data_IF_807423633386
#
_entry.id   IF_807423633386
#
_cell.length_a   1.000
_cell.length_b   1.000
_cell.length_c   1.000
_cell.angle_alpha   90.00
_cell.angle_beta   90.00
_cell.angle_gamma   90.00
#
_symmetry.space_group_name_H-M   'P 1'
#
loop_
_entity.id
_entity.type
_entity.pdbx_description
1 polymer ?
#
# COMPACT_ATOMS: atom_id res chain seq x y z
N UNK A 1 3.65 -27.94 0.63
CA UNK A 1 5.12 -27.80 0.09
C UNK A 1 5.33 -27.67 -1.68
N UNK A 2 5.18 -26.33 -1.82
CA UNK A 2 5.56 -25.40 -2.62
C UNK A 2 7.12 -25.63 -2.95
N UNK A 3 7.52 -26.64 -4.14
CA UNK A 3 8.65 -26.33 -4.21
C UNK A 3 8.90 -25.54 -5.68
N UNK A 4 9.31 -24.29 -5.02
CA UNK A 4 10.02 -23.38 -6.22
C UNK A 4 11.17 -24.07 -6.65
N UNK A 5 10.80 -25.26 -7.84
CA UNK A 5 11.69 -25.78 -8.81
C UNK A 5 12.18 -24.61 -10.18
N UNK A 6 12.50 -23.36 -10.13
CA UNK A 6 12.91 -22.76 -11.58
C UNK A 6 13.81 -24.21 -11.76
N UNK A 7 13.14 -25.36 -12.91
CA UNK A 7 13.98 -25.88 -13.96
C UNK A 7 14.60 -25.35 -14.63
N UNK A 8 15.79 -25.09 -14.34
CA UNK A 8 17.07 -24.36 -15.82
C UNK A 8 16.86 -25.13 -16.81
N UNK A 9 17.09 -25.32 -17.77
CA UNK A 9 16.99 -26.29 -18.76
C UNK A 9 18.17 -26.26 -19.01
N UNK A 10 19.09 -27.53 -19.54
CA UNK A 10 20.57 -27.13 -19.47
C UNK A 10 20.70 -27.07 -21.04
N UNK A 11 20.93 -25.69 -21.20
CA UNK A 11 21.60 -25.60 -22.78
C UNK A 11 21.24 -23.93 -23.13
N UNK A 12 20.94 -23.04 -22.40
CA UNK A 12 20.13 -21.90 -22.73
C UNK A 12 21.84 -20.92 -21.92
N UNK A 13 22.42 -20.32 -23.29
CA UNK A 13 22.91 -19.43 -23.50
C UNK A 13 22.73 -18.61 -22.77
N UNK A 14 23.23 -18.15 -21.49
CA UNK A 14 22.66 -16.84 -20.49
C UNK A 14 23.12 -15.53 -21.29
N UNK A 15 22.12 -14.82 -21.55
CA UNK A 15 22.63 -13.80 -22.10
C UNK A 15 23.63 -12.46 -21.34
N UNK A 16 24.27 -11.90 -21.72
CA UNK A 16 25.21 -11.18 -20.93
C UNK A 16 25.06 -9.86 -21.21
N UNK A 17 25.33 -8.96 -20.89
CA UNK A 17 26.10 -7.22 -20.75
C UNK A 17 27.43 -7.50 -21.04
N UNK A 18 28.03 -6.13 -21.79
CA UNK A 18 29.06 -5.98 -20.88
C UNK A 18 28.96 -4.34 -20.61
N UNK A 19 30.18 -4.30 -19.59
CA UNK A 19 30.60 -3.11 -19.14
C UNK A 19 31.97 -2.92 -19.49
N UNK A 20 32.32 -1.95 -20.31
CA UNK A 20 33.71 -1.59 -20.11
C UNK A 20 34.11 -0.55 -19.51
N UNK A 21 35.34 -0.20 -18.93
CA UNK A 21 36.00 0.47 -18.38
C UNK A 21 36.76 1.26 -18.76
N UNK A 22 36.55 2.40 -19.41
CA UNK A 22 37.36 3.49 -20.37
C UNK A 22 38.44 4.01 -19.47
N UNK A 23 38.78 4.04 -18.61
CA UNK A 23 39.83 4.21 -17.95
C UNK A 23 40.82 3.14 -18.44
N UNK A 24 41.20 2.05 -18.53
CA UNK A 24 42.04 1.04 -18.53
C UNK A 24 41.65 0.10 -19.77
N UNK A 25 40.33 0.03 -19.99
CA UNK A 25 39.54 -0.71 -21.65
C UNK A 25 39.47 -2.41 -20.93
N UNK A 26 39.26 -2.46 -19.67
CA UNK A 26 38.71 -3.60 -19.18
C UNK A 26 37.12 -4.00 -19.58
N UNK A 27 36.96 -5.40 -19.97
CA UNK A 27 35.74 -5.36 -19.94
C UNK A 27 35.33 -6.57 -19.00
N UNK A 28 34.28 -6.35 -18.44
CA UNK A 28 33.24 -7.28 -17.71
C UNK A 28 31.87 -7.66 -18.30
N UNK A 29 31.42 -8.90 -18.02
CA UNK A 29 30.18 -9.65 -18.49
C UNK A 29 29.66 -9.74 -17.20
N UNK A 30 28.17 -9.38 -17.50
CA UNK A 30 27.32 -9.54 -16.36
C UNK A 30 25.69 -10.48 -16.85
N UNK A 31 25.29 -11.14 -15.98
CA UNK A 31 24.21 -12.30 -16.70
C UNK A 31 22.86 -11.03 -16.84
N UNK A 32 21.81 -11.33 -17.95
CA UNK A 32 21.25 -10.55 -18.04
C UNK A 32 20.13 -11.72 -17.43
N UNK A 33 19.29 -11.32 -15.88
CA UNK A 33 17.99 -12.11 -15.77
C UNK A 33 16.35 -11.75 -16.40
N UNK A 34 15.46 -12.89 -17.26
CA UNK A 34 14.27 -12.36 -17.54
C UNK A 34 13.64 -12.74 -16.81
N UNK A 35 12.28 -11.79 -16.34
CA UNK A 35 11.05 -12.42 -15.74
C UNK A 35 10.47 -12.43 -16.77
N UNK A 36 9.00 -13.57 -15.86
CA UNK A 36 8.14 -14.38 -16.69
C UNK A 36 7.48 -13.22 -17.12
N UNK A 37 7.34 -12.08 -16.65
CA UNK A 37 6.59 -10.88 -17.55
C UNK A 37 7.35 -8.92 -17.18
N UNK A 38 7.93 -8.13 -18.09
CA UNK A 38 8.44 -7.06 -18.05
C UNK A 38 9.70 -7.14 -18.33
N UNK A 39 10.29 -5.93 -17.95
CA UNK A 39 11.99 -5.59 -18.90
C UNK A 39 12.47 -6.68 -17.72
N UNK A 40 13.84 -6.74 -18.68
CA UNK A 40 15.27 -7.51 -18.38
C UNK A 40 15.70 -6.79 -17.15
N UNK A 41 16.10 -7.86 -16.32
CA UNK A 41 17.35 -7.13 -15.25
C UNK A 41 19.05 -7.52 -15.60
N UNK A 42 19.57 -6.51 -15.19
CA UNK A 42 21.42 -7.32 -15.25
C UNK A 42 21.80 -7.39 -13.78
N UNK A 43 22.25 -8.49 -13.39
CA UNK A 43 22.70 -9.36 -12.66
C UNK A 43 24.07 -8.45 -12.17
N UNK A 44 24.05 -7.70 -11.21
CA UNK A 44 25.30 -6.63 -10.61
C UNK A 44 25.71 -7.05 -9.33
N UNK A 45 25.10 -8.33 -8.65
CA UNK A 45 25.41 -9.12 -7.71
C UNK A 45 27.19 -8.80 -7.63
N UNK A 46 28.11 -9.32 -8.33
CA UNK A 46 29.29 -9.79 -8.79
C UNK A 46 30.42 -8.44 -9.08
N UNK A 47 29.31 -7.29 -9.40
CA UNK A 47 30.05 -5.79 -9.77
C UNK A 47 31.38 -5.55 -9.12
N UNK A 48 31.50 -5.39 -7.56
CA UNK A 48 32.19 -4.69 -7.14
C UNK A 48 33.18 -5.29 -6.80
N UNK A 49 32.97 -6.90 -6.91
CA UNK A 49 33.73 -7.96 -6.66
C UNK A 49 35.18 -8.04 -7.97
N UNK A 50 34.35 -7.77 -8.79
CA UNK A 50 35.38 -7.99 -10.17
C UNK A 50 36.01 -6.18 -10.33
N UNK A 51 34.80 -5.19 -10.40
CA UNK A 51 35.60 -3.84 -10.51
C UNK A 51 36.08 -3.34 -9.34
N UNK A 52 35.60 -3.29 -8.24
CA UNK A 52 35.74 -2.24 -7.30
C UNK A 52 34.68 -1.26 -7.52
N UNK A 53 33.78 -1.01 -8.14
CA UNK A 53 32.71 -0.31 -8.58
C UNK A 53 31.66 -0.47 -7.79
N UNK A 54 31.07 0.00 -7.69
CA UNK A 54 29.39 -0.16 -7.26
C UNK A 54 28.05 0.90 -8.08
N UNK A 55 27.20 0.54 -8.50
CA UNK A 55 25.78 1.68 -9.09
C UNK A 55 25.89 2.78 -8.08
N UNK A 56 24.92 3.37 -8.48
CA UNK A 56 24.63 4.63 -7.65
C UNK A 56 23.14 4.91 -8.46
N UNK A 57 22.06 4.70 -7.84
CA UNK A 57 20.64 4.67 -7.66
C UNK A 57 20.25 4.96 -6.68
N UNK A 58 19.95 6.20 -6.42
CA UNK A 58 19.12 7.26 -4.91
C UNK A 58 17.44 6.71 -5.61
N UNK A 59 17.48 5.84 -4.40
CA UNK A 59 15.47 5.56 -4.62
C UNK A 59 15.31 4.58 -5.51
N UNK A 60 15.85 3.38 -5.72
CA UNK A 60 15.70 2.58 -7.06
C UNK A 60 15.16 2.20 -7.80
N UNK A 61 15.47 3.55 -9.09
CA UNK A 61 14.75 4.23 -10.14
C UNK A 61 14.69 3.51 -11.22
N UNK A 62 15.77 1.92 -11.55
CA UNK A 62 16.66 1.22 -12.30
C UNK A 62 17.55 -0.17 -11.95
N UNK A 63 16.50 -0.52 -9.96
CA UNK A 63 17.18 -1.54 -9.86
C UNK A 63 16.14 -2.15 -9.23
N UNK A 64 16.31 -3.23 -9.36
CA UNK A 64 15.31 -4.51 -8.79
C UNK A 64 15.89 -5.23 -7.68
N UNK A 65 15.22 -4.88 -6.48
CA UNK A 65 15.53 -5.18 -5.31
C UNK A 65 15.37 -6.57 -4.64
N UNK A 66 14.38 -7.55 -5.69
CA UNK A 66 13.77 -8.87 -5.24
C UNK A 66 13.37 -9.23 -6.55
N UNK A 67 13.24 -10.67 -6.49
CA UNK A 67 12.18 -11.36 -7.26
C UNK A 67 11.04 -11.25 -6.88
N UNK A 68 9.59 -11.29 -7.19
CA UNK A 68 8.61 -11.61 -6.78
C UNK A 68 7.39 -12.06 -7.57
N UNK A 69 6.28 -12.66 -7.01
CA UNK A 69 4.99 -13.26 -8.10
C UNK A 69 3.81 -12.92 -7.76
N UNK A 70 4.09 -11.92 -6.64
CA UNK A 70 2.99 -11.14 -5.87
C UNK A 70 2.13 -10.21 -6.73
N UNK A 71 2.75 -9.13 -7.31
CA UNK A 71 2.25 -7.78 -8.02
C UNK A 71 2.93 -7.93 -9.61
N UNK A 72 2.51 -7.65 -10.58
CA UNK A 72 2.87 -6.98 -11.88
C UNK A 72 2.22 -5.83 -11.79
N UNK A 73 2.88 -4.74 -12.43
CA UNK A 73 2.81 -3.38 -12.94
C UNK A 73 3.21 -3.18 -14.65
N UNK A 74 2.53 -2.93 -15.51
CA UNK A 74 3.06 -2.13 -16.61
C UNK A 74 2.60 -0.85 -16.54
N UNK A 75 3.26 0.06 -15.89
CA UNK A 75 2.72 1.52 -15.62
C UNK A 75 2.92 2.19 -17.98
N UNK A 76 3.40 1.73 -18.61
CA UNK A 76 3.19 2.37 -19.70
C UNK A 76 1.45 1.54 -20.33
N UNK A 77 1.50 0.31 -20.10
CA UNK A 77 0.16 0.06 -20.31
C UNK A 77 -0.83 0.87 -19.51
N UNK A 78 -0.63 0.68 -18.11
CA UNK A 78 -1.84 0.84 -16.88
C UNK A 78 -2.52 -0.88 -16.43
N UNK A 79 -1.14 -1.29 -16.87
CA UNK A 79 -1.67 -2.83 -16.02
C UNK A 79 -1.19 -2.83 -14.38
N UNK A 80 -2.09 -3.54 -13.64
CA UNK A 80 -1.91 -3.85 -12.54
C UNK A 80 -2.01 -5.41 -12.29
N UNK A 81 -1.61 -6.51 -11.96
CA UNK A 81 -1.97 -7.55 -11.80
C UNK A 81 -1.63 -7.84 -10.01
N UNK A 82 -1.98 -8.89 -9.36
CA UNK A 82 -1.98 -10.04 -8.28
C UNK A 82 -2.22 -11.14 -8.58
N UNK A 83 -1.11 -11.49 -8.27
CA UNK A 83 -0.70 -13.44 -8.46
C UNK A 83 -1.26 -13.92 -10.00
N UNK A 84 -1.45 -12.74 -11.12
CA UNK A 84 -1.70 -13.02 -12.22
C UNK A 84 -3.23 -12.21 -12.90
N UNK A 85 -3.70 -12.01 -11.45
CA UNK A 85 -5.09 -11.52 -11.89
C UNK A 85 -5.17 -10.24 -12.09
N UNK A 86 -6.31 -9.48 -13.09
CA UNK A 86 -6.17 -8.18 -13.26
C UNK A 86 -7.17 -7.66 -12.38
N UNK A 87 -6.38 -6.29 -11.77
CA UNK A 87 -7.00 -5.66 -10.65
C UNK A 87 -8.48 -5.22 -11.07
N UNK A 88 -8.97 -4.96 -12.32
CA UNK A 88 -10.31 -5.09 -12.71
C UNK A 88 -11.26 -6.12 -12.25
N UNK A 89 -10.77 -7.45 -12.66
CA UNK A 89 -11.36 -8.55 -11.99
C UNK A 89 -11.40 -8.48 -10.56
N UNK A 90 -10.52 -8.57 -9.75
CA UNK A 90 -10.58 -8.59 -8.39
C UNK A 90 -11.74 -7.66 -8.12
N UNK A 91 -11.61 -6.56 -8.43
CA UNK A 91 -12.63 -5.20 -8.02
C UNK A 91 -14.02 -5.27 -8.10
N UNK A 92 -14.30 -6.17 -9.23
CA UNK A 92 -15.78 -5.63 -9.63
C UNK A 92 -16.13 -7.40 -9.36
N UNK A 93 -15.72 -8.72 -9.25
CA UNK A 93 -16.10 -9.90 -9.36
C UNK A 93 -15.66 -10.56 -7.77
N UNK A 94 -14.81 -9.91 -7.05
CA UNK A 94 -14.30 -10.41 -5.47
C UNK A 94 -14.56 -9.39 -4.63
N UNK A 95 -14.37 -9.98 -3.28
CA UNK A 95 -14.10 -9.28 -1.85
C UNK A 95 -12.60 -9.08 -1.66
N UNK A 96 -12.71 -7.90 -0.77
CA UNK A 96 -11.49 -8.15 -0.21
C UNK A 96 -10.68 -8.93 0.26
N UNK A 97 -11.32 -9.87 0.98
CA UNK A 97 -11.09 -11.70 1.71
C UNK A 97 -10.85 -12.40 0.77
N UNK A 98 -11.57 -12.56 -0.33
CA UNK A 98 -10.81 -13.34 -1.85
C UNK A 98 -9.40 -12.72 -1.70
N UNK A 99 -9.35 -11.66 -2.16
CA UNK A 99 -8.05 -10.92 -2.39
C UNK A 99 -6.65 -11.06 -1.28
N UNK A 100 -7.49 -10.96 -0.01
CA UNK A 100 -6.14 -11.31 0.91
C UNK A 100 -5.86 -12.85 1.08
N UNK A 101 -6.56 -13.73 0.92
CA UNK A 101 -7.03 -15.38 0.60
C UNK A 101 -5.85 -15.33 -1.09
N UNK A 102 -5.86 -15.09 -1.87
CA UNK A 102 -5.31 -14.96 -3.11
C UNK A 102 -3.72 -14.67 -2.91
N UNK A 103 -3.87 -13.12 -2.36
CA UNK A 103 -1.91 -13.00 -2.09
C UNK A 103 -1.33 -13.52 -0.88
N UNK A 104 -1.98 -14.54 0.20
CA UNK A 104 -1.26 -15.51 0.84
C UNK A 104 -1.07 -16.78 -0.01
N UNK A 105 -2.17 -17.28 -0.66
CA UNK A 105 -2.29 -18.97 -1.18
C UNK A 105 -2.18 -18.87 -2.03
N UNK A 106 -1.65 -17.77 -2.91
CA UNK A 106 -1.28 -17.68 -4.62
C UNK A 106 -2.30 -18.16 -5.54
N UNK A 107 -3.53 -18.49 -4.98
CA UNK A 107 -4.97 -18.66 -5.52
C UNK A 107 -6.15 -18.09 -5.25
N UNK A 108 -7.26 -17.94 -6.22
CA UNK A 108 -8.39 -17.63 -5.40
C UNK A 108 -8.95 -18.83 -4.45
N UNK A 109 -9.80 -18.50 -3.49
CA UNK A 109 -10.64 -19.40 -2.56
C UNK A 109 -11.74 -19.89 -3.45
N UNK A 110 -11.81 -21.39 -2.98
CA UNK A 110 -13.07 -22.14 -3.24
C UNK A 110 -13.91 -21.62 -2.27
N UNK A 111 -15.12 -21.34 -2.40
CA UNK A 111 -16.60 -21.05 -2.06
C UNK A 111 -16.58 -21.50 -0.19
N UNK A 112 -16.74 -22.37 -0.05
CA UNK A 112 -15.99 -23.50 1.35
C UNK A 112 -14.89 -22.80 2.39
N UNK A 113 -13.76 -22.24 1.54
CA UNK A 113 -12.61 -22.11 2.22
C UNK A 113 -12.74 -20.62 2.21
N UNK A 114 -13.08 -19.98 1.30
CA UNK A 114 -13.58 -18.15 1.97
C UNK A 114 -14.62 -18.32 2.87
N UNK A 115 -15.31 -19.12 3.47
CA UNK A 115 -16.67 -19.05 4.06
C UNK A 115 -15.39 -19.36 5.27
N UNK A 116 -14.57 -20.42 6.09
CA UNK A 116 -13.93 -20.79 6.85
C UNK A 116 -13.04 -19.98 6.75
N UNK A 117 -12.33 -18.97 6.11
CA UNK A 117 -11.36 -17.98 6.01
C UNK A 117 -11.80 -16.77 6.76
N UNK A 118 -13.24 -16.54 6.19
CA UNK A 118 -13.60 -15.23 6.75
C UNK A 118 -14.06 -15.57 8.32
N UNK A 119 -14.94 -16.31 8.62
CA UNK A 119 -15.23 -16.71 9.79
C UNK A 119 -13.79 -17.19 11.10
N UNK A 120 -12.89 -17.17 10.47
CA UNK A 120 -11.22 -17.37 11.23
C UNK A 120 -11.05 -15.68 11.51
N UNK A 121 -11.20 -14.90 10.31
CA UNK A 121 -11.05 -13.44 10.72
C UNK A 121 -11.56 -13.11 11.66
N UNK A 122 -13.02 -13.19 11.32
CA UNK A 122 -13.75 -12.46 12.41
C UNK A 122 -14.04 -12.72 13.70
N UNK A 123 -13.44 -13.96 14.05
CA UNK A 123 -12.86 -14.54 15.21
C UNK A 123 -11.68 -14.04 15.93
N UNK A 124 -10.57 -14.00 15.20
CA UNK A 124 -9.72 -13.22 15.13
C UNK A 124 -9.48 -11.62 16.01
N UNK A 125 -10.57 -10.72 15.20
CA UNK A 125 -10.64 -9.48 15.09
C UNK A 125 -10.80 -8.72 16.53
N UNK A 126 -10.59 -9.69 17.84
CA UNK A 126 -11.04 -9.04 19.18
C UNK A 126 -9.18 -8.72 19.85
N UNK A 127 -8.60 -7.72 20.05
CA UNK A 127 -7.72 -7.29 20.75
C UNK A 127 -7.62 -7.73 22.43
N UNK A 128 -6.65 -7.70 22.60
CA UNK A 128 -6.20 -7.98 24.53
C UNK A 128 -6.52 -6.73 24.84
N UNK A 129 -7.90 -6.65 25.96
CA UNK A 129 -8.14 -5.53 26.64
C UNK A 129 -6.72 -4.76 27.26
N UNK A 130 -5.31 -5.58 27.25
CA UNK A 130 -4.08 -4.86 27.84
C UNK A 130 -4.01 -4.04 26.85
N UNK A 131 -4.46 -4.05 25.36
CA UNK A 131 -4.19 -3.01 24.69
C UNK A 131 -5.16 -1.49 24.49
N UNK A 132 -6.43 -1.93 25.28
CA UNK A 132 -6.86 -0.59 25.38
C UNK A 132 -6.15 0.27 26.47
N UNK A 133 -4.80 -0.18 27.21
CA UNK A 133 -4.54 0.95 28.32
C UNK A 133 -3.81 1.53 27.36
N UNK A 134 -2.54 0.73 26.21
CA UNK A 134 -2.00 1.89 25.63
C UNK A 134 -2.74 2.46 24.66
N UNK A 135 -4.29 2.57 24.52
CA UNK A 135 -4.69 3.53 23.71
C UNK A 135 -5.57 4.56 24.70
N UNK A 136 -5.23 4.73 25.71
CA UNK A 136 -6.05 5.20 26.67
C UNK A 136 -4.60 6.11 27.40
N UNK A 137 -3.39 5.34 27.02
CA UNK A 137 -1.99 6.32 27.06
C UNK A 137 -1.37 7.36 26.49
N UNK A 138 -2.49 7.58 25.35
CA UNK A 138 -2.44 8.42 24.18
C UNK A 138 -2.91 9.53 24.36
N UNK A 139 -1.70 10.94 24.40
CA UNK A 139 -2.60 11.91 24.45
C UNK A 139 -4.12 12.42 23.73
N UNK A 140 -4.96 13.34 24.19
CA UNK A 140 -5.88 13.27 23.41
C UNK A 140 -5.56 14.30 21.83
N UNK A 141 -6.24 13.52 20.77
CA UNK A 141 -6.04 14.41 19.84
C UNK A 141 -5.04 14.04 19.18
N UNK A 142 -4.01 12.77 19.67
CA UNK A 142 -2.99 12.16 19.46
C UNK A 142 -3.62 11.59 17.33
N UNK A 143 -2.75 11.60 16.78
CA UNK A 143 -2.89 11.14 15.16
C UNK A 143 -2.84 9.90 15.17
N UNK A 144 -4.32 9.82 14.63
CA UNK A 144 -4.54 7.67 14.38
C UNK A 144 -3.43 7.22 14.05
N UNK A 145 -2.66 7.77 13.01
CA UNK A 145 -0.96 6.49 12.54
C UNK A 145 -0.17 6.27 13.41
N UNK A 146 0.11 7.26 14.47
CA UNK A 146 0.92 7.50 15.45
C UNK A 146 0.44 6.30 15.97
N UNK A 147 -0.79 5.89 16.86
CA UNK A 147 -1.53 4.78 17.78
C UNK A 147 -1.26 3.69 16.87
N UNK A 148 -1.73 3.41 15.75
CA UNK A 148 -1.51 2.85 14.85
C UNK A 148 -0.49 1.78 14.44
N UNK A 149 0.36 2.95 14.42
CA UNK A 149 2.02 1.96 14.84
C UNK A 149 2.47 1.76 15.63
N UNK A 150 2.32 2.04 16.54
CA UNK A 150 2.65 1.81 18.14
C UNK A 150 1.54 0.37 18.63
N UNK A 151 0.17 0.58 18.13
CA UNK A 151 -0.77 -0.89 18.62
C UNK A 151 -0.22 -2.00 17.83
N UNK A 152 0.09 -2.10 16.68
CA UNK A 152 0.78 -2.72 15.46
C UNK A 152 2.00 -3.52 15.71
N UNK A 153 3.32 -2.70 16.47
CA UNK A 153 4.13 -3.21 17.13
C UNK A 153 3.88 -3.44 18.95
N UNK A 154 3.23 -3.29 19.09
CA UNK A 154 2.69 -3.69 20.84
C UNK A 154 1.95 -5.29 20.85
N UNK A 155 1.39 -5.48 19.20
CA UNK A 155 1.20 -7.15 18.91
C UNK A 155 2.21 -8.10 19.41
N UNK A 156 2.98 -7.68 18.97
CA UNK A 156 4.44 -8.65 19.66
C UNK A 156 4.45 -9.12 21.34
N UNK A 157 4.23 -8.18 22.09
CA UNK A 157 3.90 -8.49 23.64
C UNK A 157 3.10 -9.54 24.27
N UNK A 158 1.88 -9.05 23.16
CA UNK A 158 0.29 -10.22 23.50
C UNK A 158 0.38 -10.94 22.53
N UNK A 159 1.73 -11.47 21.79
CA UNK A 159 1.53 -12.65 20.84
C UNK A 159 2.81 -13.40 20.65
N UNK A 160 3.69 -13.10 21.74
CA UNK A 160 4.84 -13.75 21.85
C UNK A 160 5.14 -15.19 21.51
N UNK A 161 4.22 -16.15 21.87
CA UNK A 161 4.61 -17.78 21.98
C UNK A 161 4.83 -17.58 20.10
N UNK A 162 4.35 -17.10 19.18
CA UNK A 162 4.31 -17.07 17.31
C UNK A 162 5.68 -15.85 16.72
N UNK A 163 6.44 -15.44 17.97
CA UNK A 163 7.25 -14.42 17.18
C UNK A 163 8.52 -15.61 16.48
N UNK A 164 8.81 -16.45 16.75
CA UNK A 164 9.76 -16.77 15.97
C UNK A 164 9.49 -17.89 15.16
N UNK A 165 8.54 -17.68 14.23
CA UNK A 165 8.46 -18.05 12.89
C UNK A 165 8.69 -19.41 12.20
N UNK A 166 8.81 -20.50 12.93
CA UNK A 166 10.11 -21.44 12.56
C UNK A 166 8.91 -22.00 11.41
N UNK A 167 7.72 -22.18 11.43
CA UNK A 167 6.79 -23.34 10.26
C UNK A 167 5.78 -22.47 9.42
N UNK A 168 5.27 -23.09 8.70
CA UNK A 168 3.79 -22.71 7.96
C UNK A 168 2.97 -22.30 9.00
N UNK A 169 2.38 -22.83 9.96
CA UNK A 169 1.63 -22.72 10.92
C UNK A 169 1.96 -21.29 11.61
N UNK A 170 2.91 -20.99 11.56
CA UNK A 170 3.15 -19.86 12.67
C UNK A 170 2.68 -18.40 11.29
N UNK A 171 2.90 -18.84 10.30
CA UNK A 171 3.06 -17.48 9.15
C UNK A 171 1.24 -17.73 8.97
N UNK A 172 0.54 -18.32 8.80
CA UNK A 172 -0.73 -18.94 8.60
C UNK A 172 -1.15 -17.98 9.81
N UNK A 173 -1.23 -18.71 11.03
CA UNK A 173 -1.56 -17.97 12.32
C UNK A 173 -1.52 -15.90 12.32
N UNK A 174 -0.24 -16.26 12.28
CA UNK A 174 0.36 -14.43 12.09
C UNK A 174 -0.61 -13.47 10.97
N UNK A 175 -0.63 -13.70 9.80
CA UNK A 175 -1.07 -13.77 8.57
C UNK A 175 -2.82 -13.16 8.76
N UNK A 176 -3.49 -14.06 9.61
CA UNK A 176 -4.78 -14.26 9.79
C UNK A 176 -5.16 -13.21 11.12
N UNK A 177 -4.28 -13.74 12.25
CA UNK A 177 -3.91 -12.63 13.10
C UNK A 177 -3.93 -10.79 12.73
N UNK A 178 -2.93 -10.13 12.11
CA UNK A 178 -2.49 -9.17 11.37
C UNK A 178 -3.99 -8.25 11.04
N UNK A 179 -4.65 -9.33 9.63
CA UNK A 179 -4.97 -9.26 8.62
C UNK A 179 -6.79 -8.71 9.99
N UNK A 180 -7.21 -9.52 11.01
CA UNK A 180 -8.10 -9.68 11.43
C UNK A 180 -7.91 -7.81 12.68
N UNK A 181 -7.04 -7.84 13.00
CA UNK A 181 -6.62 -6.98 13.81
C UNK A 181 -6.52 -5.50 13.75
N UNK A 182 -6.03 -5.56 12.62
CA UNK A 182 -5.50 -4.08 12.13
C UNK A 182 -6.81 -3.24 11.79
N UNK A 183 -8.31 -3.83 11.39
CA UNK A 183 -9.26 -3.09 11.39
C UNK A 183 -9.65 -2.51 12.55
N UNK A 184 -9.56 -3.12 13.91
CA UNK A 184 -9.91 -2.83 15.23
C UNK A 184 -9.32 -2.15 15.75
N UNK A 185 -7.87 -1.81 14.74
CA UNK A 185 -6.94 -0.93 16.25
C UNK A 185 -6.87 0.33 15.01
N UNK A 186 -7.55 0.04 13.79
CA UNK A 186 -7.72 1.75 13.59
C UNK A 186 -9.00 1.94 13.90
N UNK A 187 -10.03 1.79 14.12
CA UNK A 187 -11.34 1.83 14.81
C UNK A 187 -10.86 2.54 16.05
N UNK A 188 -10.01 2.01 17.18
CA UNK A 188 -9.47 2.10 18.33
C UNK A 188 -9.12 3.44 18.09
N UNK A 189 -8.13 3.45 17.32
CA UNK A 189 -7.26 4.98 17.07
C UNK A 189 -7.99 6.13 16.47
N UNK A 190 -8.96 5.84 15.65
CA UNK A 190 -10.21 7.18 15.58
C UNK A 190 -10.95 7.09 16.93
N UNK A 191 -11.26 6.36 17.52
CA UNK A 191 -12.23 6.50 18.55
C UNK A 191 -11.45 7.02 19.68
N UNK A 192 -10.54 6.49 20.25
CA UNK A 192 -9.68 7.34 21.12
C UNK A 192 -9.03 8.70 20.81
N UNK A 193 -8.84 9.57 19.41
CA UNK A 193 -8.58 10.89 19.22
C UNK A 193 -9.81 11.53 19.17
N UNK A 194 -10.71 11.00 19.43
CA UNK A 194 -12.20 11.88 19.87
C UNK A 194 -12.68 11.75 21.21
N UNK A 195 -12.19 11.21 21.67
CA UNK A 195 -12.19 10.70 23.56
C UNK A 195 -13.35 10.41 23.62
N UNK A 196 -13.99 9.10 22.57
CA UNK A 196 -15.67 8.64 23.08
C UNK A 196 -14.84 6.59 23.29
N UNK A 197 -15.98 5.83 23.45
CA UNK A 197 -16.17 5.02 24.12
C UNK A 197 -15.45 3.81 22.99
N UNK A 198 -14.89 2.93 23.57
CA UNK A 198 -14.66 1.62 22.30
C UNK A 198 -15.82 0.85 22.41
N UNK A 199 -15.85 0.44 20.47
CA UNK A 199 -16.83 -0.55 20.55
C UNK A 199 -15.78 -1.88 20.08
N UNK A 200 -16.56 -2.76 20.04
CA UNK A 200 -15.69 -4.38 20.19
C UNK A 200 -16.90 -4.68 18.83
N UNK A 201 -15.94 -5.38 18.03
CA UNK A 201 -15.99 -6.48 16.91
C UNK A 201 -17.66 -7.14 16.99
N UNK A 202 -18.20 -7.28 16.28
CA UNK A 202 -19.15 -7.94 15.63
C UNK A 202 -18.76 -9.08 15.01
N UNK A 203 -18.77 -10.95 15.78
CA UNK A 203 -18.62 -11.63 14.43
C UNK A 203 -19.73 -11.67 13.70
N UNK A 204 -20.67 -11.23 13.81
CA UNK A 204 -21.75 -11.51 12.61
C UNK A 204 -21.38 -10.28 11.56
N UNK A 205 -21.00 -9.65 11.53
CA UNK A 205 -21.19 -8.46 10.61
C UNK A 205 -19.95 -9.08 9.70
N UNK A 206 -19.60 -8.80 8.06
CA UNK A 206 -18.82 -8.85 7.53
C UNK A 206 -17.22 -8.02 7.70
N UNK A 207 -16.27 -8.42 7.31
CA UNK A 207 -15.08 -7.72 7.73
C UNK A 207 -15.44 -6.00 7.48
N UNK A 208 -15.39 -5.87 5.98
CA UNK A 208 -16.23 -4.01 6.15
C UNK A 208 -16.88 -3.52 6.97
N UNK A 209 -17.83 -3.86 6.88
CA UNK A 209 -18.35 -3.73 7.44
C UNK A 209 -18.74 -3.63 9.30
N UNK A 210 -17.91 -4.32 9.72
CA UNK A 210 -17.62 -4.73 11.11
C UNK A 210 -16.58 -3.04 11.26
N UNK A 211 -15.44 -3.02 10.17
CA UNK A 211 -14.70 -1.65 10.49
C UNK A 211 -15.67 -0.37 10.94
N UNK A 212 -16.73 -0.47 9.86
CA UNK A 212 -17.47 0.92 9.90
C UNK A 212 -18.82 0.32 10.99
N UNK A 213 -18.52 -0.13 11.56
CA UNK A 213 -19.16 -0.44 12.71
C UNK A 213 -18.86 0.09 14.10
N UNK A 214 -17.38 -0.54 14.19
CA UNK A 214 -16.67 -0.66 15.19
C UNK A 214 -16.25 1.50 14.82
N UNK A 215 -16.26 2.17 13.89
CA UNK A 215 -16.08 3.34 13.70
C UNK A 215 -17.31 4.22 14.18
N UNK A 216 -18.43 3.94 13.90
CA UNK A 216 -19.71 5.01 14.12
C UNK A 216 -20.62 4.56 15.16
N UNK A 217 -20.79 3.22 15.50
CA UNK A 217 -21.86 2.38 16.57
C UNK A 217 -21.57 3.28 18.04
N UNK A 218 -22.87 3.63 18.55
CA UNK A 218 -22.36 3.98 19.92
C UNK A 218 -22.92 2.80 20.62
N UNK A 219 -22.31 2.53 22.13
CA UNK A 219 -22.34 1.36 22.60
C UNK A 219 -24.09 1.21 23.32
N UNK A 220 -24.47 -0.28 22.78
CA UNK A 220 -26.03 -0.44 22.51
C UNK A 220 -26.75 0.11 21.64
N UNK A 221 -26.17 0.39 20.26
CA UNK A 221 -26.79 0.81 19.19
C UNK A 221 -26.58 -0.69 17.74
N UNK A 222 -27.72 -0.82 17.64
CA UNK A 222 -27.52 -1.61 16.11
C UNK A 222 -27.38 -0.81 15.26
N UNK A 223 -26.51 -0.10 14.75
CA UNK A 223 -26.30 0.64 13.59
C UNK A 223 -26.56 -0.43 12.27
N UNK A 224 -27.13 0.04 11.28
CA UNK A 224 -27.40 -0.65 9.97
C UNK A 224 -26.65 0.24 8.99
N UNK A 225 -25.28 -0.33 8.62
CA UNK A 225 -24.52 0.24 7.52
C UNK A 225 -24.76 0.10 5.91
N UNK A 226 -25.09 0.88 5.04
CA UNK A 226 -25.90 0.42 3.62
C UNK A 226 -25.10 -0.01 2.81
N UNK A 227 -25.56 -0.96 2.10
CA UNK A 227 -24.35 -1.72 1.64
C UNK A 227 -23.27 -0.90 0.66
N UNK A 228 -23.78 -0.22 -0.15
CA UNK A 228 -23.03 0.73 -1.32
C UNK A 228 -22.04 1.09 -0.14
N UNK A 229 -22.04 1.58 0.60
CA UNK A 229 -20.74 1.87 1.35
C UNK A 229 -19.85 0.77 2.02
N UNK A 230 -20.28 -0.36 2.58
CA UNK A 230 -19.65 -1.82 2.24
C UNK A 230 -18.80 -1.86 1.20
N UNK A 231 -19.56 -2.06 0.14
CA UNK A 231 -18.54 -2.32 -1.11
C UNK A 231 -17.74 -1.39 -1.60
N UNK A 232 -17.74 0.04 -1.05
CA UNK A 232 -17.18 0.86 -1.52
C UNK A 232 -15.57 0.87 -1.17
N UNK A 233 -16.02 0.40 0.27
CA UNK A 233 -14.58 0.42 1.11
C UNK A 233 -14.28 -0.97 0.77
N UNK A 234 -14.96 -1.66 0.50
CA UNK A 234 -13.85 -2.85 0.32
C UNK A 234 -13.53 -2.98 -1.31
N UNK A 235 -13.65 -2.38 -2.05
CA UNK A 235 -13.47 -2.39 -3.17
C UNK A 235 -11.87 -1.05 -3.22
N UNK A 236 -11.98 -0.25 -2.15
CA UNK A 236 -10.61 0.48 -2.01
C UNK A 236 -9.55 -0.15 -1.33
N UNK A 237 -9.84 -1.38 -0.23
CA UNK A 237 -9.38 -2.29 0.32
C UNK A 237 -8.55 -3.14 -1.28
N UNK A 238 -9.58 -3.49 -1.81
CA UNK A 238 -8.99 -4.63 -2.77
C UNK A 238 -8.16 -3.76 -3.23
N UNK A 239 -8.18 -2.43 -4.07
CA UNK A 239 -7.25 -1.07 -4.76
C UNK A 239 -5.98 -1.02 -4.03
N UNK A 240 -5.77 -1.29 -2.40
CA UNK A 240 -4.72 -0.70 -2.39
C UNK A 240 -4.09 -2.34 -1.79
N UNK A 241 -4.25 -3.46 -1.57
CA UNK A 241 -3.80 -4.27 -1.24
C UNK A 241 -2.37 -5.38 -1.34
N UNK A 242 -1.76 -4.62 -2.29
CA UNK A 242 -0.22 -4.45 -3.21
C UNK A 242 -0.10 -3.26 -4.02
N UNK A 243 1.19 -3.07 -4.09
CA UNK A 243 1.75 -2.21 -5.28
C UNK A 243 3.36 -2.70 -5.32
N UNK A 244 3.98 -3.62 -5.78
CA UNK A 244 5.01 -4.01 -5.94
C UNK A 244 5.88 -3.57 -4.51
N UNK A 245 7.05 -2.74 -5.11
CA UNK A 245 8.16 -2.67 -4.14
C UNK A 245 8.36 -0.49 -3.90
N UNK A 246 7.01 -0.05 -3.44
CA UNK A 246 6.66 1.00 -2.63
C UNK A 246 7.20 1.21 -1.68
N UNK A 247 7.61 2.24 -1.19
CA UNK A 247 8.00 2.72 0.01
C UNK A 247 7.94 1.91 1.20
N UNK A 248 6.77 1.92 1.68
CA UNK A 248 6.34 1.10 2.51
C UNK A 248 6.59 -0.63 2.39
N UNK A 249 6.41 -1.19 1.64
CA UNK A 249 6.81 -2.36 1.47
C UNK A 249 8.06 -2.60 1.20
N UNK A 250 9.32 -1.82 1.23
CA UNK A 250 10.82 -2.02 0.50
C UNK A 250 10.93 -1.74 2.31
N UNK A 251 10.33 -1.04 2.86
CA UNK A 251 10.75 -0.35 4.41
C UNK A 251 10.75 -1.79 5.25
N UNK A 252 9.16 -2.42 5.01
CA UNK A 252 8.70 -4.00 5.53
C UNK A 252 9.86 -5.23 5.34
N UNK A 253 10.45 -5.34 3.85
CA UNK A 253 11.40 -5.98 3.32
C UNK A 253 12.42 -5.81 3.82
N UNK A 254 12.72 -3.99 4.04
CA UNK A 254 14.23 -4.01 4.71
C UNK A 254 14.11 -4.69 6.05
N UNK A 255 13.29 -4.29 7.17
CA UNK A 255 13.40 -4.67 8.58
C UNK A 255 12.87 -6.35 8.63
N UNK A 256 12.45 -6.65 7.49
CA UNK A 256 12.34 -8.28 7.95
C UNK A 256 13.83 -9.10 7.31
N UNK A 257 14.76 -8.16 6.61
CA UNK A 257 15.67 -9.23 6.15
C UNK A 257 16.48 -8.99 7.30
N UNK A 258 16.49 -8.21 8.27
CA UNK A 258 17.30 -8.60 9.60
C UNK A 258 16.91 -9.83 10.61
N UNK A 259 15.72 -10.19 9.99
CA UNK A 259 15.15 -11.20 11.01
C UNK A 259 13.70 -11.05 12.09
N UNK A 260 13.70 -10.04 11.77
CA UNK A 260 12.36 -9.03 12.62
C UNK A 260 11.32 -9.72 12.69
N UNK A 261 10.85 -10.05 13.54
CA UNK A 261 9.49 -10.43 13.41
C UNK A 261 8.19 -9.74 12.82
N UNK A 262 7.40 -9.81 12.23
CA UNK A 262 6.24 -9.44 10.94
C UNK A 262 5.66 -8.24 11.69
N UNK A 263 5.58 -8.22 13.03
CA UNK A 263 4.62 -7.30 13.86
C UNK A 263 5.54 -5.81 13.90
N UNK A 264 7.19 -6.24 13.93
CA UNK A 264 8.16 -5.04 13.51
C UNK A 264 7.86 -4.69 12.43
N UNK A 265 8.36 -5.19 11.80
CA UNK A 265 8.08 -4.88 9.78
C UNK A 265 7.03 -4.13 9.75
N UNK A 266 5.81 -4.65 9.74
CA UNK A 266 4.50 -4.16 9.41
C UNK A 266 4.07 -2.67 10.20
N UNK A 267 4.60 -3.22 11.47
CA UNK A 267 4.75 -1.04 12.09
C UNK A 267 5.44 -0.50 11.35
N UNK A 268 6.59 -0.59 10.86
CA UNK A 268 8.01 0.12 10.11
C UNK A 268 6.93 0.47 8.67
N UNK A 269 6.25 -0.41 7.79
CA UNK A 269 5.61 0.16 7.01
C UNK A 269 4.60 1.13 6.95
N UNK A 270 3.96 1.01 8.05
CA UNK A 270 2.87 1.86 8.54
C UNK A 270 3.79 3.10 8.82
N UNK A 271 4.72 2.90 9.30
CA UNK A 271 5.37 4.25 9.67
C UNK A 271 5.81 5.33 8.25
N UNK A 272 6.44 4.21 7.26
CA UNK A 272 6.68 4.99 6.07
C UNK A 272 5.34 5.19 5.03
N UNK A 273 4.77 3.92 5.15
CA UNK A 273 2.86 4.72 4.85
C UNK A 273 2.57 6.47 5.44
N UNK A 274 2.52 6.66 6.13
CA UNK A 274 2.18 7.62 6.78
C UNK A 274 3.09 8.81 6.11
N UNK A 275 4.05 8.37 5.60
CA UNK A 275 4.75 9.68 4.92
C UNK A 275 4.23 10.49 4.19
N UNK A 276 4.12 12.23 3.67
CA UNK A 276 3.52 13.08 2.78
C UNK A 276 4.04 12.31 1.18
N UNK A 277 4.40 11.98 1.16
CA UNK A 277 4.65 11.71 -0.52
C UNK A 277 4.32 10.01 -1.06
N UNK A 278 4.36 9.63 0.39
CA UNK A 278 3.31 7.98 -0.02
C UNK A 278 1.85 8.20 0.48
N UNK A 279 1.14 7.27 1.70
CA UNK A 279 0.17 7.32 1.88
C UNK A 279 -0.76 8.03 2.47
N UNK A 280 -0.46 9.60 2.49
CA UNK A 280 -0.88 10.90 3.02
C UNK A 280 -1.15 11.58 1.91
N UNK A 281 -0.88 11.01 0.71
CA UNK A 281 -1.44 11.72 -0.83
C UNK A 281 -2.98 12.33 -0.99
N UNK A 282 -4.16 11.25 -0.64
CA UNK A 282 -5.08 11.45 -0.55
C UNK A 282 -5.64 12.76 0.64
N UNK A 283 -5.42 12.90 1.64
CA UNK A 283 -5.21 14.05 2.44
C UNK A 283 -4.83 15.07 2.01
N UNK A 284 -3.66 15.28 1.21
CA UNK A 284 -3.48 16.31 0.77
C UNK A 284 -4.43 16.90 -0.66
N UNK A 285 -4.85 15.55 -1.12
CA UNK A 285 -6.39 16.04 -2.28
C UNK A 285 -7.00 16.92 -1.29
N UNK A 286 -7.65 16.09 -0.43
CA UNK A 286 -9.16 16.62 0.02
C UNK A 286 -8.22 18.53 0.68
N UNK A 287 -7.40 18.58 1.42
CA UNK A 287 -6.78 19.56 1.91
C UNK A 287 -6.82 20.46 1.04
N UNK A 288 -6.69 20.09 -0.22
CA UNK A 288 -6.46 21.01 -1.28
C UNK A 288 -7.50 21.55 -2.01
N UNK A 289 -8.42 20.63 -1.99
CA UNK A 289 -9.97 20.98 -2.46
C UNK A 289 -10.48 22.05 -1.65
N UNK A 290 -10.33 21.59 0.40
CA UNK A 290 -10.61 22.43 0.74
C UNK A 290 -10.01 23.95 0.52
N UNK A 291 -8.97 24.32 0.47
CA UNK A 291 -7.80 25.06 0.07
C UNK A 291 -8.25 26.19 -0.87
N UNK A 292 -9.14 25.28 -2.34
CA UNK A 292 -9.59 25.80 -2.77
C UNK A 292 -10.52 26.96 -2.93
N UNK A 293 -11.48 26.32 -2.31
CA UNK A 293 -13.32 26.53 -1.45
C UNK A 293 -14.25 26.79 -2.40
N UNK A 294 -13.77 27.22 -3.31
CA UNK A 294 -15.36 27.08 -4.44
C UNK A 294 -15.13 27.03 -5.98
N UNK A 295 -16.01 26.84 -6.47
CA UNK A 295 -16.11 26.40 -7.95
C UNK A 295 -15.43 27.74 -8.84
N UNK A 296 -15.21 28.47 -8.32
CA UNK A 296 -15.01 30.09 -9.19
C UNK A 296 -13.76 30.00 -9.24
N UNK A 297 -13.00 29.80 -8.07
CA UNK A 297 -11.27 29.74 -7.53
C UNK A 297 -10.75 28.78 -8.44
N UNK A 298 -11.21 27.94 -8.73
CA UNK A 298 -10.70 26.52 -9.58
C UNK A 298 -9.72 26.89 -10.84
N UNK A 299 -10.20 27.62 -11.38
CA UNK A 299 -9.10 28.34 -12.77
C UNK A 299 -8.33 29.11 -12.75
N UNK A 300 -8.25 29.62 -11.44
CA UNK A 300 -7.14 30.44 -10.59
C UNK A 300 -6.10 29.47 -10.05
N UNK A 301 -6.74 28.98 -9.69
CA UNK A 301 -5.75 27.49 -9.00
C UNK A 301 -4.96 26.69 -10.01
N UNK A 302 -5.83 26.05 -11.17
CA UNK A 302 -5.16 25.95 -12.24
C UNK A 302 -3.92 26.29 -13.22
N UNK A 303 -4.11 27.49 -13.39
CA UNK A 303 -2.83 28.33 -13.78
C UNK A 303 -2.16 28.63 -13.01
N UNK A 304 -2.03 28.78 -11.21
CA UNK A 304 -1.18 28.54 -10.78
C UNK A 304 -0.25 27.06 -10.66
N UNK A 305 -1.07 25.89 -11.01
CA UNK A 305 -0.41 24.82 -10.95
C UNK A 305 0.37 24.83 -11.95
N UNK A 306 -0.32 25.38 -13.56
CA UNK A 306 0.93 25.31 -14.66
C UNK A 306 2.11 26.28 -14.61
N UNK A 307 1.98 27.45 -13.57
CA UNK A 307 3.30 28.18 -13.59
C UNK A 307 4.54 27.40 -13.07
N UNK A 308 5.92 26.98 -13.64
CA UNK A 308 6.49 26.60 -13.12
C UNK A 308 7.38 27.59 -11.98
N UNK A 309 6.90 28.81 -11.97
CA UNK A 309 7.72 29.23 -10.41
C UNK A 309 6.68 29.46 -9.44
N UNK A 310 5.54 28.77 -9.37
CA UNK A 310 5.01 28.61 -8.32
C UNK A 310 4.45 27.15 -7.50
N UNK A 311 5.01 26.87 -6.40
CA UNK A 311 4.81 26.52 -5.53
C UNK A 311 3.81 25.24 -5.31
N UNK A 312 2.69 25.63 -5.61
CA UNK A 312 0.99 25.23 -6.06
C UNK A 312 1.14 23.59 -7.05
N UNK A 313 1.16 22.56 -6.59
CA UNK A 313 1.10 21.79 -7.75
C UNK A 313 0.04 20.89 -7.31
N UNK A 314 -0.88 20.45 -8.45
CA UNK A 314 -2.61 19.57 -7.95
C UNK A 314 -2.02 18.23 -7.40
N UNK A 315 -2.46 18.43 -6.36
CA UNK A 315 -2.51 17.00 -5.99
C UNK A 315 -3.21 15.52 -6.39
N UNK A 316 -2.46 14.55 -6.37
CA UNK A 316 -3.54 13.39 -6.99
C UNK A 316 -3.64 12.81 -8.68
N UNK A 317 -2.50 14.20 -8.50
CA UNK A 317 -2.48 14.46 -10.33
C UNK A 317 -1.60 13.54 -10.74
N UNK A 318 -1.06 12.54 -11.95
CA UNK A 318 0.05 11.81 -12.46
C UNK A 318 0.09 10.73 -11.24
N UNK A 319 1.59 9.85 -11.85
CA UNK A 319 1.91 8.86 -10.88
C UNK A 319 3.68 8.50 -11.21
N UNK A 320 4.04 8.01 -9.94
CA UNK A 320 5.41 7.87 -10.54
C UNK A 320 5.69 6.82 -11.17
N UNK A 321 4.94 5.60 -11.11
CA UNK A 321 4.90 4.40 -12.07
C UNK A 321 3.52 4.37 -13.72
N UNK A 322 2.57 4.66 -13.19
CA UNK A 322 1.99 5.17 -14.71
C UNK A 322 2.31 6.49 -14.92
N UNK A 323 2.49 5.86 -16.73
CA UNK A 323 2.77 7.00 -17.32
C UNK A 323 1.74 6.95 -18.58
N UNK A 324 0.34 6.75 -18.64
CA UNK A 324 -0.93 6.19 -19.08
C UNK A 324 -1.65 6.42 -17.76
N UNK A 325 -3.13 6.28 -17.99
CA UNK A 325 -3.85 6.18 -16.60
C UNK A 325 -3.53 5.14 -15.62
N UNK A 326 -4.19 5.33 -14.55
CA UNK A 326 -3.87 4.34 -13.39
C UNK A 326 -5.01 3.85 -13.32
N UNK A 327 -5.32 2.54 -13.78
CA UNK A 327 -6.32 1.15 -13.45
C UNK A 327 -7.43 1.17 -12.33
N UNK A 328 -6.43 1.58 -11.49
CA UNK A 328 -7.18 2.10 -9.68
C UNK A 328 -8.14 3.07 -10.14
N UNK A 329 -7.57 4.55 -10.68
CA UNK A 329 -8.35 5.14 -10.59
C UNK A 329 -10.23 5.21 -11.93
N UNK A 330 -9.85 4.58 -12.58
CA UNK A 330 -11.09 4.34 -13.50
C UNK A 330 -12.08 3.22 -12.54
N UNK A 331 -11.59 2.38 -11.71
CA UNK A 331 -12.35 1.80 -10.76
C UNK A 331 -12.99 2.73 -9.58
N UNK A 332 -12.42 3.33 -9.31
CA UNK A 332 -13.06 4.32 -8.33
C UNK A 332 -13.62 5.78 -8.87
N UNK A 333 -13.13 6.13 -10.07
CA UNK A 333 -14.59 6.60 -10.70
C UNK A 333 -16.21 6.61 -10.63
N UNK A 334 -16.04 5.36 -11.06
CA UNK A 334 -16.69 4.64 -11.29
C UNK A 334 -18.04 4.37 -10.39
N UNK A 335 -17.15 3.90 -9.10
CA UNK A 335 -17.71 4.40 -8.05
C UNK A 335 -18.16 5.42 -6.81
N UNK A 336 -17.46 6.39 -7.34
CA UNK A 336 -17.83 8.17 -6.69
C UNK A 336 -19.07 8.09 -7.43
N UNK A 337 -19.30 8.18 -9.07
CA UNK A 337 -20.46 7.98 -9.87
C UNK A 337 -21.60 7.29 -9.60
N UNK A 338 -21.34 6.18 -8.99
CA UNK A 338 -22.87 5.31 -8.06
C UNK A 338 -22.41 5.62 -6.90
N UNK A 339 -22.14 6.28 -5.73
CA UNK A 339 -22.46 6.42 -4.46
C UNK A 339 -22.84 8.35 -4.43
N UNK A 340 -22.37 8.85 -5.82
CA UNK A 340 -23.16 10.13 -5.56
C UNK A 340 -25.28 9.95 -6.32
N UNK A 341 -25.04 8.85 -6.93
CA UNK A 341 -26.28 8.92 -7.40
C UNK A 341 -27.32 8.39 -5.93
N UNK A 342 -26.46 7.18 -5.27
CA UNK A 342 -27.38 6.52 -4.19
C UNK A 342 -27.22 6.86 -2.95
N UNK A 343 -25.95 7.53 -2.54
CA UNK A 343 -26.12 8.62 -0.80
C UNK A 343 -26.72 10.20 -1.16
N UNK A 344 -26.81 10.61 -2.52
CA UNK A 344 -27.31 11.98 -2.73
C UNK A 344 -26.50 12.84 -2.23
N UNK A 345 -25.18 12.62 -2.38
CA UNK A 345 -24.10 12.92 -1.79
C UNK A 345 -23.32 13.97 -2.99
N UNK A 346 -24.00 15.26 -2.98
CA UNK A 346 -24.36 16.84 -3.85
C UNK A 346 -23.16 17.95 -2.98
N UNK A 347 -21.55 17.89 -2.99
CA UNK A 347 -20.95 18.62 -2.18
C UNK A 347 -20.32 19.98 -3.25
N UNK A 348 -20.42 21.13 -2.29
CA UNK A 348 -18.74 22.10 -2.94
C UNK A 348 -17.92 21.72 -3.76
N UNK A 349 -17.15 20.75 -2.31
CA UNK A 349 -16.03 19.74 -2.56
C UNK A 349 -16.26 18.87 -4.03
N UNK A 350 -17.09 18.56 -4.27
CA UNK A 350 -16.95 17.31 -5.73
C UNK A 350 -17.66 17.79 -6.39
N UNK A 351 -18.23 19.19 -6.65
CA UNK A 351 -18.04 20.07 -8.23
C UNK A 351 -16.82 20.65 -8.36
N UNK A 352 -15.91 21.18 -6.92
CA UNK A 352 -14.59 21.48 -7.37
C UNK A 352 -13.83 20.27 -7.79
N UNK A 353 -13.77 19.07 -7.05
CA UNK A 353 -12.90 18.08 -8.10
C UNK A 353 -13.51 17.47 -9.41
N UNK A 354 -14.95 17.92 -9.40
CA UNK A 354 -15.15 17.18 -10.70
C UNK A 354 -14.56 18.37 -12.41
N UNK A 355 -14.80 20.16 -11.43
CA UNK A 355 -13.73 20.84 -12.55
C UNK A 355 -12.44 20.89 -12.63
N UNK A 356 -11.96 20.22 -11.91
CA UNK A 356 -10.75 20.04 -11.79
C UNK A 356 -10.20 18.76 -13.07
N UNK A 357 -10.87 17.93 -12.69
CA UNK A 357 -10.75 16.68 -13.28
C UNK A 357 -11.01 16.61 -14.96
N UNK A 358 -12.35 17.76 -14.99
CA UNK A 358 -12.49 18.20 -16.31
C UNK A 358 -11.38 18.94 -16.85
N UNK A 359 -10.95 19.82 -16.48
CA UNK A 359 -9.78 20.67 -17.02
C UNK A 359 -9.06 19.86 -17.46
N UNK A 360 -8.27 19.04 -16.45
CA UNK A 360 -6.90 18.34 -16.38
C UNK A 360 -7.31 16.91 -17.27
N UNK A 361 -8.37 16.89 -17.99
CA UNK A 361 -8.28 15.71 -18.83
C UNK A 361 -8.35 16.49 -20.13
N UNK A 362 -8.80 17.79 -20.48
CA UNK A 362 -8.69 18.32 -21.57
C UNK A 362 -8.26 19.45 -21.80
N UNK A 363 -7.08 19.89 -20.96
CA UNK A 363 -6.32 20.94 -21.33
C UNK A 363 -4.73 20.29 -21.54
N UNK A 364 -4.38 21.07 -22.26
CA UNK A 364 -3.14 20.40 -23.29
C UNK A 364 -1.66 20.39 -22.36
N UNK A 365 -1.70 20.88 -21.28
CA UNK A 365 -0.44 21.07 -20.36
C UNK A 365 -0.30 19.82 -19.63
N UNK A 366 -1.57 19.18 -19.15
CA UNK A 366 -1.86 18.15 -18.33
C UNK A 366 -1.41 16.66 -19.55
N UNK A 367 -2.08 16.99 -20.34
CA UNK A 367 -2.02 16.10 -21.28
C UNK A 367 -1.08 15.34 -21.56
N UNK A 368 0.00 16.83 -22.31
CA UNK A 368 1.13 16.56 -23.02
C UNK A 368 2.46 15.57 -21.72
N UNK A 369 2.18 16.19 -20.39
CA UNK A 369 2.70 15.95 -19.20
C UNK A 369 2.14 14.83 -18.24
N UNK A 370 1.23 13.85 -19.06
CA UNK A 370 0.35 12.72 -18.32
C UNK A 370 0.20 12.76 -17.32
N UNK A 371 -0.72 14.02 -16.89
CA UNK A 371 -0.97 14.32 -15.18
C UNK A 371 -2.40 14.32 -14.76
N UNK A 372 -2.88 13.16 -15.35
CA UNK A 372 -3.74 12.44 -14.87
C UNK A 372 -4.46 12.09 -13.76
N UNK A 373 -5.77 11.94 -12.99
CA UNK A 373 -6.15 11.87 -11.68
C UNK A 373 -6.08 10.55 -11.43
N UNK A 374 -5.40 10.23 -9.87
CA UNK A 374 -4.43 9.11 -9.78
C UNK A 374 -5.71 8.21 -9.01
N UNK A 375 -5.54 7.47 -8.13
CA UNK A 375 -5.95 6.37 -6.73
C UNK A 375 -6.49 7.46 -6.08
N UNK A 376 -5.10 8.24 -5.58
CA UNK A 376 -5.12 8.96 -4.41
C UNK A 376 -6.36 10.44 -4.38
N UNK A 377 -6.65 10.80 -5.98
CA UNK A 377 -7.82 11.61 -6.03
C UNK A 377 -9.19 11.47 -5.76
N UNK A 378 -9.51 10.16 -6.42
CA UNK A 378 -11.09 9.47 -6.02
C UNK A 378 -10.89 8.76 -5.05
N UNK A 379 -10.05 8.20 -4.37
CA UNK A 379 -10.31 7.25 -3.12
C UNK A 379 -10.22 8.90 -2.11
N UNK A 380 -9.69 9.78 -1.57
CA UNK A 380 -9.91 10.66 -0.73
C UNK A 380 -11.88 11.72 -1.03
N UNK A 381 -12.16 11.60 -2.46
CA UNK A 381 -13.81 11.87 -2.74
C UNK A 381 -14.46 10.55 -1.81
N UNK A 382 -14.07 9.45 -2.32
CA UNK A 382 -15.25 8.44 -2.31
C UNK A 382 -14.79 8.41 -0.25
N UNK A 383 -13.91 8.35 0.49
CA UNK A 383 -13.79 8.39 1.91
C UNK A 383 -14.72 9.46 2.62
N UNK A 384 -14.36 10.82 2.00
CA UNK A 384 -14.88 12.29 2.32
C UNK A 384 -17.40 11.53 2.16
N UNK A 385 -17.43 11.09 0.92
CA UNK A 385 -19.03 10.65 0.58
C UNK A 385 -19.03 9.83 1.61
N UNK A 386 -18.11 8.95 2.41
CA UNK A 386 -18.65 7.77 3.05
C UNK A 386 -18.29 8.65 4.72
N UNK A 387 -18.38 9.90 4.81
CA UNK A 387 -18.17 10.32 6.13
C UNK A 387 -16.88 10.04 6.34
N UNK A 388 -15.79 9.58 6.15
CA UNK A 388 -14.47 9.15 6.91
C UNK A 388 -13.44 10.57 7.18
N UNK A 389 -13.34 11.03 8.31
CA UNK A 389 -12.12 11.87 8.39
C UNK A 389 -11.25 12.02 7.74
N UNK A 390 -10.51 12.90 7.28
CA UNK A 390 -9.02 12.73 6.58
C UNK A 390 -8.16 12.33 7.74
N UNK A 391 -8.04 12.90 8.56
CA UNK A 391 -6.80 11.71 9.49
C UNK A 391 -7.19 10.62 9.66
N UNK A 392 -8.12 9.98 9.14
CA UNK A 392 -7.99 8.08 9.05
C UNK A 392 -7.71 7.96 7.61
N UNK A 393 -7.85 8.41 6.37
CA UNK A 393 -7.36 8.19 5.30
C UNK A 393 -6.09 7.44 5.43
N UNK A 394 -5.17 7.44 5.64
CA UNK A 394 -3.88 6.77 5.62
C UNK A 394 -4.31 5.46 6.86
N UNK A 395 -5.20 5.59 8.16
CA UNK A 395 -5.68 3.96 8.11
C UNK A 395 -5.90 2.87 7.37
N UNK A 396 -6.82 3.91 6.86
CA UNK A 396 -8.07 2.95 5.68
C UNK A 396 -7.01 2.27 4.65
N UNK A 397 -5.96 3.01 4.09
CA UNK A 397 -4.65 2.39 3.21
C UNK A 397 -4.07 1.50 4.19
N UNK A 398 -3.50 1.54 5.61
CA UNK A 398 -3.23 0.65 6.07
C UNK A 398 -3.86 -0.79 6.28
N UNK A 399 -5.46 -0.76 6.33
CA UNK A 399 -6.03 -1.63 6.17
C UNK A 399 -6.02 -2.69 5.08
N UNK A 400 -6.28 -1.81 3.72
CA UNK A 400 -6.18 -2.45 2.53
C UNK A 400 -4.75 -3.36 2.33
N UNK A 401 -3.39 -2.40 2.62
CA UNK A 401 -2.28 -3.11 2.35
C UNK A 401 -1.56 -3.70 3.16
N UNK A 402 -2.11 -4.01 4.35
CA UNK A 402 -1.81 -5.42 5.40
C UNK A 402 -1.04 -6.57 5.17
N UNK A 403 -1.92 -7.28 4.08
CA UNK A 403 -2.13 -8.31 3.22
C UNK A 403 -0.93 -8.75 2.38
N UNK A 404 -0.83 -7.24 1.46
CA UNK A 404 0.38 -7.13 0.93
C UNK A 404 1.68 -7.15 1.18
N UNK A 405 1.90 -6.21 2.53
CA UNK A 405 3.02 -6.29 3.23
C UNK A 405 3.31 -7.78 4.29
N UNK A 406 2.32 -8.78 4.23
CA UNK A 406 2.54 -10.05 5.07
C UNK A 406 2.70 -10.44 3.81
N UNK A 407 2.41 -10.68 2.33
CA UNK A 407 2.58 -11.47 1.73
C UNK A 407 4.09 -11.74 1.11
N UNK A 408 4.60 -9.64 1.15
CA UNK A 408 6.02 -9.64 0.72
C UNK A 408 6.63 -9.79 1.84
N UNK A 409 6.45 -10.35 2.82
CA UNK A 409 7.47 -10.41 3.94
C UNK A 409 7.69 -12.14 4.16
N UNK A 410 6.83 -12.57 3.78
CA UNK A 410 6.37 -14.24 3.83
C UNK A 410 7.30 -14.58 2.68
N UNK A 411 7.07 -14.34 1.42
CA UNK A 411 7.86 -14.28 0.09
C UNK A 411 8.99 -13.83 0.48
N UNK A 412 9.56 -13.13 1.23
CA UNK A 412 11.42 -12.57 1.39
C UNK A 412 11.68 -13.83 2.61
N UNK A 413 10.60 -14.17 3.25
CA UNK A 413 11.20 -15.66 4.17
C UNK A 413 11.66 -17.15 3.53
N UNK A 414 11.30 -16.68 2.00
CA UNK A 414 10.82 -18.12 1.47
C UNK A 414 12.43 -17.70 0.46
N UNK A 415 12.67 -16.72 0.04
CA UNK A 415 13.57 -16.31 -0.94
C UNK A 415 14.73 -16.77 -0.30
N UNK A 416 15.58 -18.50 -1.00
CA UNK A 416 16.90 -18.67 -0.95
C UNK A 416 18.11 -17.51 -1.07
N UNK A 417 17.90 -16.37 -2.39
CA UNK A 417 18.71 -15.40 -2.11
C UNK A 417 18.60 -14.16 -1.58
N UNK A 418 17.92 -14.37 -0.31
CA UNK A 418 17.58 -13.22 0.50
C UNK A 418 18.79 -12.98 1.32
N UNK A 419 19.14 -11.44 1.30
CA UNK A 419 20.29 -10.89 2.46
C UNK A 419 19.85 -9.77 2.88
N UNK A 420 20.86 -9.23 4.37
CA UNK A 420 20.25 -8.43 4.99
C UNK A 420 20.29 -6.99 3.88
N UNK A 421 19.25 -6.25 3.98
CA UNK A 421 19.67 -5.28 3.51
C UNK A 421 20.40 -3.97 3.84
N UNK A 422 21.38 -3.90 3.64
CA UNK A 422 22.74 -3.05 3.72
C UNK A 422 22.91 -2.27 1.91
N UNK A 423 22.40 -1.17 1.78
CA UNK A 423 22.72 -0.57 0.75
C UNK A 423 24.27 0.22 0.88
N UNK A 424 25.00 0.41 -0.20
CA UNK A 424 26.09 1.00 -0.57
C UNK A 424 25.89 2.60 -0.37
N UNK A 425 27.02 3.18 0.31
CA UNK A 425 26.59 4.48 0.35
C UNK A 425 28.37 5.31 -0.59
N UNK A 426 27.88 6.62 -1.34
CA UNK A 426 29.05 7.57 -1.28
C UNK A 426 29.75 8.62 -0.52
N UNK A 427 30.61 8.23 -0.07
CA UNK A 427 31.23 9.12 1.08
C UNK A 427 31.84 10.18 0.55
N UNK A 428 31.36 11.37 0.94
CA UNK A 428 31.36 12.64 0.54
C UNK A 428 32.01 13.80 1.72
N UNK A 429 32.40 12.95 3.28
CA UNK A 429 33.08 13.57 4.07
C UNK A 429 34.49 14.12 3.68
N UNK A 430 35.26 14.85 4.91
CA UNK A 430 36.64 14.68 5.28
C UNK A 430 37.17 13.95 4.86
N UNK A 431 38.75 13.39 4.73
CA UNK A 431 39.29 12.23 4.44
C UNK A 431 40.31 12.05 5.46
N UNK A 432 40.29 12.55 6.52
CA UNK A 432 41.08 13.21 7.66
C UNK A 432 40.62 14.13 8.02
N UNK A 433 40.41 14.34 9.48
CA UNK A 433 40.34 15.23 10.86
C UNK A 433 41.44 15.22 11.91
N UNK A 434 41.87 16.15 12.12
CA UNK A 434 42.49 15.79 12.89
C UNK A 434 41.73 16.58 14.47
N UNK A 435 42.02 15.68 15.90
CA UNK A 435 41.36 15.61 16.90
C UNK A 435 42.64 17.03 17.67
#
# INVERSE_FOLDING_TARGET
MLVYSTKREEGDVMATVTLTDNRDGKQYEFPILSPTKGPDVVDIRTLFAETGMFTYDPGFTSTASCSSDITFIDGGKGELRYRGYTIEDLANKKSYLDTCFLLLESRLPHQDELIAFDMEIRKRAFVHEGLKNLFCSFPDQAHPMAMMASAVAALSAFHYEHLTMQDECDYQVMSRRLIAKVPTLAALSYRRSLGIPFIYPDIERSFTENFLYMMRAYPGEDLEIPEVEVRALDTIFTLHADHEQNASTSTVRGVASTGAHPYAAISAGINALWGRAHGGANESVIAQLEYIGSLEEVDAFIERAKDPNDDFKLMGFGHRVYKNFDPRARILKALLDELEGELGVNSELLAIARRIEEVALNDEYFIKRKLYPNIDFYSGLILTALKIPKNMFTNIFVIGRTVGWIAQWIELKHDSEMKIARPRQRYMGPTQEKI
#
